data_IF_389379890656
#
_entry.id   IF_389379890656
#
_cell.length_a   1.000
_cell.length_b   1.000
_cell.length_c   1.000
_cell.angle_alpha   90.00
_cell.angle_beta   90.00
_cell.angle_gamma   90.00
#
_symmetry.space_group_name_H-M   'P 1'
#
loop_
_entity.id
_entity.type
_entity.pdbx_description
1 polymer ?
#
# COMPACT_ATOMS: atom_id res chain seq x y z
N UNK A 1 4.32 -22.49 -31.28
CA UNK A 1 5.25 -23.93 -31.51
C UNK A 1 6.61 -23.38 -31.24
N UNK A 2 7.40 -22.20 -31.84
CA UNK A 2 8.77 -22.09 -31.81
C UNK A 2 9.19 -21.46 -30.22
N UNK A 3 8.34 -20.72 -29.93
CA UNK A 3 8.65 -20.22 -28.71
C UNK A 3 8.23 -21.23 -27.57
N UNK A 4 7.67 -22.82 -27.76
CA UNK A 4 6.99 -23.32 -26.86
C UNK A 4 8.34 -24.24 -26.91
N UNK A 5 8.82 -24.96 -27.88
CA UNK A 5 10.81 -25.57 -27.77
C UNK A 5 11.64 -24.73 -27.61
N UNK A 6 11.57 -23.68 -27.75
CA UNK A 6 12.33 -22.77 -26.91
C UNK A 6 12.33 -22.19 -25.19
N UNK A 7 10.99 -22.41 -25.06
CA UNK A 7 10.53 -22.54 -23.33
C UNK A 7 11.11 -23.99 -22.66
N UNK A 8 11.04 -25.07 -23.47
CA UNK A 8 11.25 -26.41 -23.08
C UNK A 8 12.95 -26.59 -23.63
N UNK A 9 13.80 -25.79 -24.66
CA UNK A 9 15.20 -25.69 -24.14
C UNK A 9 15.72 -25.31 -22.82
N UNK A 10 14.82 -24.46 -22.15
CA UNK A 10 15.77 -24.10 -21.25
C UNK A 10 15.01 -25.03 -19.75
N UNK A 11 14.87 -25.89 -20.18
CA UNK A 11 14.67 -27.10 -18.98
C UNK A 11 13.42 -26.79 -17.44
N UNK A 12 12.37 -26.03 -18.28
CA UNK A 12 11.67 -25.08 -17.09
C UNK A 12 10.76 -26.69 -16.26
N UNK A 13 10.54 -26.11 -14.93
CA UNK A 13 10.14 -27.54 -14.19
C UNK A 13 8.78 -27.29 -14.41
N UNK A 14 8.10 -26.48 -14.95
CA UNK A 14 6.72 -26.12 -15.69
C UNK A 14 6.66 -25.31 -16.63
N UNK A 15 5.52 -25.53 -17.42
CA UNK A 15 4.87 -24.92 -18.69
C UNK A 15 3.92 -24.03 -18.25
N UNK A 16 3.38 -22.76 -17.88
CA UNK A 16 2.57 -22.07 -17.85
C UNK A 16 2.05 -21.19 -19.25
N UNK A 17 0.91 -21.73 -19.92
CA UNK A 17 0.04 -21.22 -20.92
C UNK A 17 -0.75 -20.26 -20.55
N UNK A 18 -0.84 -19.07 -21.09
CA UNK A 18 -1.49 -17.83 -20.92
C UNK A 18 -2.22 -17.59 -22.18
N UNK A 19 -2.79 -18.69 -22.96
CA UNK A 19 -3.56 -19.10 -24.27
C UNK A 19 -4.88 -19.21 -24.19
N UNK A 20 -5.85 -18.83 -24.98
CA UNK A 20 -7.04 -18.86 -25.29
C UNK A 20 -7.53 -20.27 -25.40
N UNK A 21 -8.48 -20.85 -25.01
CA UNK A 21 -8.69 -22.59 -25.56
C UNK A 21 -8.85 -22.88 -27.29
N UNK A 22 -9.18 -22.23 -28.06
CA UNK A 22 -8.37 -22.38 -29.49
C UNK A 22 -7.37 -22.06 -30.13
N UNK A 23 -6.45 -21.78 -29.34
CA UNK A 23 -4.39 -21.89 -29.48
C UNK A 23 -4.13 -22.70 -28.73
N UNK A 24 -4.56 -23.21 -27.34
CA UNK A 24 -4.39 -23.70 -26.01
C UNK A 24 -4.03 -25.53 -26.92
N UNK A 25 -5.21 -26.08 -27.24
CA UNK A 25 -5.45 -27.40 -27.95
C UNK A 25 -4.52 -27.74 -28.96
N UNK A 26 -4.69 -26.75 -30.05
CA UNK A 26 -3.36 -27.22 -31.11
C UNK A 26 -1.82 -26.83 -30.69
N UNK A 27 -1.59 -26.36 -29.29
CA UNK A 27 -0.77 -26.53 -29.53
C UNK A 27 -0.02 -28.02 -28.22
N UNK A 28 -1.15 -28.40 -27.18
CA UNK A 28 -0.43 -29.90 -26.41
C UNK A 28 -1.06 -30.25 -27.70
N UNK A 29 -1.78 -30.58 -28.37
CA UNK A 29 -1.89 -31.22 -29.36
C UNK A 29 -0.26 -31.86 -30.39
N UNK A 30 0.44 -30.92 -30.64
CA UNK A 30 1.41 -30.43 -31.54
C UNK A 30 2.49 -30.64 -30.47
N UNK A 31 2.22 -30.54 -28.80
CA UNK A 31 3.51 -30.58 -27.93
C UNK A 31 3.26 -32.27 -27.90
N UNK A 32 2.33 -33.18 -27.81
CA UNK A 32 2.02 -34.87 -27.77
C UNK A 32 2.95 -34.94 -29.29
N UNK A 33 2.68 -34.83 -29.69
CA UNK A 33 3.51 -35.09 -30.93
C UNK A 33 4.62 -35.34 -31.18
N UNK A 34 5.30 -34.82 -30.46
CA UNK A 34 6.87 -34.55 -29.62
C UNK A 34 7.19 -35.07 -28.11
N UNK A 35 6.35 -35.80 -27.98
CA UNK A 35 6.44 -36.35 -26.42
C UNK A 35 6.70 -35.43 -24.75
N UNK A 36 6.48 -34.11 -25.53
CA UNK A 36 6.14 -33.19 -24.42
C UNK A 36 5.33 -33.11 -23.01
N UNK A 37 4.27 -33.64 -23.48
CA UNK A 37 3.40 -34.18 -22.27
C UNK A 37 4.16 -35.19 -21.28
N UNK A 38 5.07 -35.97 -21.85
CA UNK A 38 6.21 -36.67 -20.94
C UNK A 38 7.09 -36.26 -19.78
N UNK A 39 7.18 -34.92 -20.43
CA UNK A 39 8.32 -34.72 -19.58
C UNK A 39 8.33 -33.49 -18.27
N UNK A 40 7.13 -32.89 -18.72
CA UNK A 40 7.29 -31.94 -17.39
C UNK A 40 5.44 -31.74 -17.14
N UNK A 41 4.98 -31.41 -16.54
CA UNK A 41 3.30 -30.84 -16.05
C UNK A 41 3.62 -29.74 -17.11
N UNK A 42 2.29 -29.52 -17.71
CA UNK A 42 1.47 -28.14 -18.62
C UNK A 42 0.49 -27.63 -17.37
N UNK A 43 0.12 -26.08 -17.23
CA UNK A 43 -0.21 -25.67 -16.85
C UNK A 43 -1.43 -24.44 -17.91
N UNK A 44 -2.47 -23.96 -17.26
CA UNK A 44 -2.79 -22.95 -17.98
C UNK A 44 -3.87 -22.00 -17.04
N UNK A 45 -3.96 -20.70 -17.64
CA UNK A 45 -4.92 -19.75 -17.00
C UNK A 45 -5.87 -20.13 -17.45
N UNK A 46 -6.95 -19.34 -16.36
CA UNK A 46 -8.27 -20.06 -16.67
C UNK A 46 -8.97 -19.72 -18.53
N UNK A 47 -8.54 -19.45 -19.27
CA UNK A 47 -8.88 -19.20 -20.31
C UNK A 47 -8.77 -20.31 -21.57
N UNK A 48 -8.31 -21.31 -20.72
CA UNK A 48 -8.34 -22.66 -21.36
C UNK A 48 -9.00 -23.59 -20.05
N UNK A 49 -9.64 -23.48 -19.05
CA UNK A 49 -10.54 -23.95 -18.33
C UNK A 49 -12.31 -24.00 -19.05
N UNK A 50 -12.30 -25.09 -19.69
CA UNK A 50 -13.49 -25.29 -20.59
C UNK A 50 -14.21 -26.69 -20.73
N UNK A 51 -15.04 -27.34 -20.73
CA UNK A 51 -15.79 -28.72 -20.50
C UNK A 51 -15.16 -29.30 -21.86
N UNK A 52 -15.19 -28.52 -23.17
CA UNK A 52 -14.94 -29.67 -24.34
C UNK A 52 -13.08 -29.46 -24.35
N UNK A 53 -12.68 -29.26 -23.48
CA UNK A 53 -10.86 -28.99 -23.98
C UNK A 53 -10.24 -30.90 -23.20
N UNK A 54 -10.67 -31.63 -22.16
CA UNK A 54 -10.17 -32.65 -22.05
C UNK A 54 -10.44 -33.66 -22.76
N UNK A 55 -11.05 -33.53 -23.69
CA UNK A 55 -11.62 -34.63 -24.56
C UNK A 55 -10.47 -34.07 -25.96
N UNK A 56 -10.90 -32.73 -26.79
CA UNK A 56 -10.20 -32.08 -27.42
C UNK A 56 -8.33 -32.52 -27.48
N UNK A 57 -7.99 -32.69 -26.31
CA UNK A 57 -6.66 -32.63 -26.27
C UNK A 57 -6.18 -34.12 -25.74
N UNK A 58 -7.17 -35.17 -25.34
CA UNK A 58 -7.22 -36.34 -25.56
C UNK A 58 -6.44 -37.25 -24.90
N UNK A 59 -6.10 -38.23 -24.55
CA UNK A 59 -5.70 -39.13 -23.40
C UNK A 59 -4.17 -39.21 -23.07
N UNK A 60 -3.40 -38.76 -23.69
CA UNK A 60 -1.61 -38.36 -23.82
C UNK A 60 -1.47 -37.42 -22.59
N UNK A 61 -2.98 -36.32 -22.42
CA UNK A 61 -2.58 -35.20 -21.15
C UNK A 61 -3.24 -35.77 -19.78
N UNK A 62 -3.91 -37.06 -19.67
CA UNK A 62 -4.27 -37.58 -18.41
C UNK A 62 -3.41 -37.26 -17.42
N UNK A 63 -3.49 -36.97 -16.32
CA UNK A 63 -2.46 -36.26 -15.31
C UNK A 63 -1.51 -35.69 -15.03
N UNK A 64 -1.90 -34.69 -16.52
CA UNK A 64 -0.37 -34.02 -16.80
C UNK A 64 -0.53 -32.42 -17.34
N UNK A 65 -1.64 -32.23 -17.71
CA UNK A 65 -2.75 -30.80 -18.05
C UNK A 65 -3.24 -30.21 -16.80
N UNK A 66 -3.05 -29.28 -16.52
CA UNK A 66 -3.92 -29.02 -15.21
C UNK A 66 -4.44 -27.52 -16.33
N UNK A 67 -5.78 -26.59 -15.68
CA UNK A 67 -6.20 -25.54 -15.11
C UNK A 67 -6.34 -25.03 -14.49
N UNK A 68 -5.74 -23.54 -13.88
CA UNK A 68 -6.88 -22.48 -12.99
C UNK A 68 -7.96 -22.18 -13.59
N UNK A 69 -9.04 -22.27 -12.77
CA UNK A 69 -10.62 -22.67 -12.76
C UNK A 69 -10.97 -20.69 -12.84
N UNK A 70 -10.49 -20.22 -11.78
CA UNK A 70 -10.63 -18.84 -11.66
C UNK A 70 -12.05 -18.84 -11.23
N UNK A 71 -13.15 -19.71 -10.95
CA UNK A 71 -14.74 -19.76 -10.45
C UNK A 71 -14.54 -21.27 -9.70
N UNK A 72 -15.85 -21.72 -9.56
CA UNK A 72 -16.34 -22.98 -9.36
C UNK A 72 -16.26 -24.26 -10.40
N UNK A 73 -16.31 -25.54 -10.02
CA UNK A 73 -16.47 -26.57 -10.77
C UNK A 73 -17.57 -26.40 -11.69
N UNK A 74 -17.68 -26.46 -13.03
CA UNK A 74 -18.63 -25.91 -14.30
C UNK A 74 -19.63 -26.55 -13.99
N UNK A 75 -19.39 -27.96 -13.74
CA UNK A 75 -20.49 -29.51 -13.40
C UNK A 75 -20.65 -29.22 -12.08
N UNK A 76 -20.11 -28.42 -11.13
CA UNK A 76 -20.77 -27.73 -9.80
C UNK A 76 -22.14 -28.20 -9.56
N UNK A 77 -22.71 -29.18 -8.34
CA UNK A 77 -24.54 -29.49 -8.12
C UNK A 77 -24.92 -28.16 -7.50
N UNK A 78 -23.89 -27.11 -6.82
CA UNK A 78 -24.34 -26.01 -6.37
C UNK A 78 -25.27 -24.50 -6.41
N UNK A 79 -26.21 -23.89 -5.70
CA UNK A 79 -27.72 -23.51 -6.23
C UNK A 79 -27.01 -22.93 -7.25
N UNK A 80 -26.45 -21.22 -7.50
CA UNK A 80 -26.01 -20.53 -8.02
C UNK A 80 -25.18 -21.31 -9.60
N UNK A 81 -24.43 -22.20 -9.38
CA UNK A 81 -23.86 -22.80 -10.79
C UNK A 81 -24.71 -23.99 -11.32
N UNK A 82 -25.96 -23.94 -10.57
CA UNK A 82 -27.08 -24.76 -11.11
C UNK A 82 -27.92 -23.99 -11.73
N UNK A 83 -28.25 -22.74 -11.18
CA UNK A 83 -28.71 -21.84 -12.32
C UNK A 83 -28.51 -20.81 -13.15
N UNK A 84 -26.93 -20.89 -13.21
CA UNK A 84 -26.23 -20.51 -14.53
C UNK A 84 -26.09 -21.46 -15.46
N UNK A 85 -26.23 -22.31 -15.17
CA UNK A 85 -26.52 -24.09 -16.50
C UNK A 85 -27.63 -23.93 -16.90
N UNK A 86 -29.04 -23.54 -16.11
CA UNK A 86 -29.98 -23.35 -16.40
C UNK A 86 -30.21 -22.52 -17.35
N UNK A 87 -29.69 -21.46 -17.21
CA UNK A 87 -29.91 -20.15 -17.82
C UNK A 87 -28.93 -19.71 -19.30
N UNK A 88 -28.38 -20.96 -19.48
CA UNK A 88 -27.15 -21.13 -20.82
C UNK A 88 -28.55 -21.64 -21.82
N UNK A 89 -29.02 -23.27 -20.73
CA UNK A 89 -29.20 -23.83 -21.67
C UNK A 89 -31.13 -23.95 -22.00
N UNK A 90 -31.64 -22.90 -21.03
CA UNK A 90 -33.10 -22.04 -21.55
C UNK A 90 -32.70 -20.97 -22.62
N UNK A 91 -31.58 -19.89 -22.33
CA UNK A 91 -31.60 -19.05 -23.05
C UNK A 91 -30.22 -18.63 -24.23
N UNK A 92 -29.32 -19.07 -24.04
CA UNK A 92 -28.29 -19.38 -24.93
C UNK A 92 -28.40 -20.64 -26.19
N UNK A 93 -27.14 -20.27 -27.25
CA UNK A 93 -26.58 -21.22 -28.12
C UNK A 93 -26.47 -22.41 -27.71
N UNK A 94 -26.44 -23.83 -28.60
CA UNK A 94 -25.60 -25.18 -28.28
C UNK A 94 -24.39 -24.63 -28.39
N UNK A 95 -23.68 -23.37 -29.49
CA UNK A 95 -22.59 -23.10 -29.29
C UNK A 95 -22.09 -22.61 -28.51
N UNK A 96 -22.33 -21.91 -27.16
CA UNK A 96 -22.09 -20.82 -26.57
C UNK A 96 -21.05 -21.51 -25.62
N UNK A 97 -19.95 -21.16 -24.92
CA UNK A 97 -19.22 -22.15 -24.24
C UNK A 97 -19.38 -22.31 -22.84
N UNK A 98 -19.58 -23.48 -22.23
CA UNK A 98 -19.51 -23.47 -20.88
C UNK A 98 -18.64 -23.54 -19.86
N UNK A 99 -17.71 -22.45 -20.16
CA UNK A 99 -16.54 -22.23 -19.66
C UNK A 99 -16.50 -21.04 -18.08
N UNK A 100 -15.21 -20.54 -17.75
CA UNK A 100 -15.00 -19.50 -16.82
C UNK A 100 -15.84 -18.56 -17.15
N UNK A 101 -15.50 -18.00 -18.56
CA UNK A 101 -15.76 -16.50 -18.88
C UNK A 101 -17.44 -16.32 -18.56
N UNK A 102 -18.37 -17.41 -19.42
CA UNK A 102 -19.53 -17.52 -19.29
C UNK A 102 -20.04 -17.72 -17.82
N UNK A 103 -19.51 -18.03 -16.55
CA UNK A 103 -19.88 -18.44 -15.66
C UNK A 103 -19.78 -16.91 -15.01
N UNK A 104 -18.33 -15.67 -15.28
CA UNK A 104 -18.02 -14.19 -14.92
C UNK A 104 -19.11 -13.60 -15.50
N UNK A 105 -19.82 -13.71 -17.02
CA UNK A 105 -20.59 -12.89 -17.36
C UNK A 105 -21.87 -13.23 -16.71
N UNK A 106 -22.35 -14.31 -16.14
CA UNK A 106 -23.55 -14.57 -15.11
C UNK A 106 -23.36 -13.93 -13.92
N UNK A 107 -21.94 -14.24 -13.75
CA UNK A 107 -22.06 -13.59 -12.44
C UNK A 107 -22.15 -11.83 -12.06
N UNK A 108 -21.30 -11.70 -13.24
CA UNK A 108 -21.51 -9.96 -13.54
C UNK A 108 -22.43 -9.28 -13.66
N UNK A 109 -23.49 -10.06 -14.75
CA UNK A 109 -25.09 -9.92 -14.72
C UNK A 109 -25.77 -10.26 -13.61
N UNK A 110 -25.63 -10.66 -12.37
CA UNK A 110 -26.37 -10.72 -11.05
C UNK A 110 -25.60 -9.30 -10.03
N UNK A 111 -24.64 -9.26 -10.03
CA UNK A 111 -23.69 -8.06 -9.26
C UNK A 111 -24.40 -7.05 -9.88
N UNK A 112 -24.73 -6.80 -11.04
CA UNK A 112 -25.17 -5.55 -11.40
C UNK A 112 -26.69 -5.46 -11.71
N UNK A 113 -27.79 -7.13 -11.53
CA UNK A 113 -28.88 -7.10 -11.29
C UNK A 113 -29.45 -6.63 -9.76
N UNK A 114 -28.37 -6.73 -8.95
CA UNK A 114 -28.92 -6.58 -7.36
C UNK A 114 -28.34 -5.09 -6.92
N UNK A 115 -27.30 -4.17 -7.65
CA UNK A 115 -26.96 -2.85 -8.23
C UNK A 115 -28.09 -2.58 -8.57
N UNK A 116 -29.43 -2.22 -9.50
CA UNK A 116 -30.56 -2.19 -9.95
C UNK A 116 -31.62 -2.23 -8.98
N UNK A 117 -31.47 -3.03 -8.77
CA UNK A 117 -32.97 -3.60 -7.66
C UNK A 117 -32.52 -2.80 -6.30
N UNK A 118 -31.52 -2.68 -5.79
CA UNK A 118 -31.57 -1.83 -4.35
C UNK A 118 -31.63 0.16 -4.85
N UNK A 119 -32.04 0.22 -6.18
CA UNK A 119 -32.57 1.31 -6.65
C UNK A 119 -34.09 1.75 -6.86
N UNK A 120 -34.77 3.34 -6.51
CA UNK A 120 -35.87 3.44 -6.94
C UNK A 120 -36.13 3.48 -8.11
N UNK A 121 -37.12 2.91 -8.92
CA UNK A 121 -37.80 2.65 -10.17
C UNK A 121 -37.50 4.00 -10.85
N UNK A 122 -37.67 4.88 -10.53
CA UNK A 122 -37.34 6.66 -10.98
C UNK A 122 -36.44 7.01 -11.02
N UNK A 123 -35.24 6.55 -9.83
CA UNK A 123 -34.19 6.85 -9.91
C UNK A 123 -33.02 6.61 -10.66
N UNK A 124 -33.48 5.50 -11.82
CA UNK A 124 -32.85 4.60 -12.13
C UNK A 124 -31.51 5.12 -13.10
N UNK A 125 -30.44 5.99 -13.02
CA UNK A 125 -29.44 7.43 -13.66
C UNK A 125 -28.37 6.09 -13.71
N UNK A 126 -27.45 6.55 -14.27
CA UNK A 126 -25.58 6.38 -14.76
C UNK A 126 -25.11 6.94 -12.98
N UNK A 127 -25.18 7.53 -12.67
CA UNK A 127 -24.50 8.05 -11.47
C UNK A 127 -25.26 7.13 -10.30
N UNK A 128 -26.28 7.32 -10.00
CA UNK A 128 -26.95 6.46 -9.06
C UNK A 128 -26.67 4.67 -9.02
N UNK A 129 -26.45 3.85 -10.34
CA UNK A 129 -25.65 2.57 -10.46
C UNK A 129 -24.08 2.72 -10.19
N UNK A 130 -23.78 3.89 -10.99
CA UNK A 130 -22.23 3.64 -10.86
C UNK A 130 -21.67 3.65 -9.13
N UNK A 131 -22.98 4.54 -8.10
CA UNK A 131 -22.79 4.41 -7.23
C UNK A 131 -23.14 3.48 -6.01
N UNK A 132 -24.17 2.52 -6.58
CA UNK A 132 -24.62 1.47 -6.00
C UNK A 132 -23.57 0.03 -6.09
N UNK A 133 -22.85 0.19 -7.73
CA UNK A 133 -21.64 -0.49 -7.69
C UNK A 133 -20.55 -0.30 -6.84
N UNK A 134 -20.58 0.64 -6.34
CA UNK A 134 -19.47 1.07 -5.57
C UNK A 134 -19.57 1.03 -4.36
N UNK A 135 -20.94 0.15 -4.00
CA UNK A 135 -21.19 0.32 -2.47
C UNK A 135 -21.58 -1.34 -2.07
N UNK A 136 -20.94 -1.72 -2.83
CA UNK A 136 -20.77 -3.53 -2.66
C UNK A 136 -19.74 -3.65 -2.08
N UNK A 137 -20.19 -4.72 -0.88
CA UNK A 137 -18.73 -5.03 0.39
C UNK A 137 -19.07 -6.36 0.42
N UNK A 138 -20.41 -7.52 -0.23
CA UNK A 138 -20.46 -8.92 0.05
C UNK A 138 -21.42 -9.48 -0.31
N UNK A 139 -20.91 -9.37 -2.00
CA UNK A 139 -21.83 -10.11 -2.83
C UNK A 139 -21.49 -11.82 -3.08
N UNK A 140 -22.23 -12.65 -2.12
CA UNK A 140 -21.97 -13.97 -2.62
C UNK A 140 -22.34 -14.78 -3.15
N UNK A 141 -21.99 -15.69 -4.00
CA UNK A 141 -22.15 -16.82 -4.70
C UNK A 141 -21.44 -17.98 -4.65
N UNK A 142 -22.06 -19.22 -4.41
CA UNK A 142 -20.85 -19.96 -4.75
C UNK A 142 -20.15 -20.91 -6.13
N UNK A 143 -20.10 -19.97 -6.81
CA UNK A 143 -19.54 -19.57 -7.81
C UNK A 143 -17.96 -19.40 -7.71
N UNK A 144 -18.16 -18.15 -6.65
CA UNK A 144 -16.56 -17.25 -6.04
C UNK A 144 -16.30 -18.17 -5.59
N UNK A 145 -14.85 -17.76 -4.79
CA UNK A 145 -14.29 -18.28 -3.62
C UNK A 145 -14.30 -17.57 -2.33
N UNK A 146 -14.26 -15.95 -2.35
CA UNK A 146 -14.40 -15.19 -1.65
C UNK A 146 -15.63 -14.71 -1.95
N UNK A 147 -16.59 -13.37 -1.10
CA UNK A 147 -17.60 -12.48 -1.50
C UNK A 147 -16.33 -11.34 -2.12
N UNK A 148 -17.51 -11.42 -3.22
CA UNK A 148 -17.31 -10.43 -4.38
C UNK A 148 -17.35 -8.90 -4.04
N UNK A 149 -16.72 -8.19 -4.02
CA UNK A 149 -16.61 -6.45 -3.32
C UNK A 149 -16.43 -5.50 -4.62
N UNK A 150 -16.39 -4.23 -4.50
CA UNK A 150 -16.50 -2.97 -5.73
C UNK A 150 -15.74 -2.16 -4.26
N UNK A 151 -15.05 -1.44 -4.19
CA UNK A 151 -14.52 -0.36 -3.60
C UNK A 151 -14.49 1.09 -4.67
N UNK A 152 -15.11 1.84 -4.82
CA UNK A 152 -14.97 2.89 -5.39
C UNK A 152 -13.64 4.02 -5.04
N UNK A 153 -13.17 3.59 -3.89
CA UNK A 153 -11.85 4.68 -3.29
C UNK A 153 -10.95 3.80 -3.14
N UNK A 154 -10.52 2.91 -3.54
CA UNK A 154 -8.96 2.25 -3.82
C UNK A 154 -8.70 2.46 -5.27
N UNK A 155 -7.30 2.62 -5.27
CA UNK A 155 -6.15 2.19 -6.72
C UNK A 155 -6.10 1.16 -7.51
N UNK A 156 -6.59 0.06 -6.99
CA UNK A 156 -6.12 -1.00 -7.32
C UNK A 156 -7.30 -2.25 -7.19
N UNK A 157 -7.70 -2.81 -7.99
CA UNK A 157 -9.04 -4.19 -7.38
C UNK A 157 -8.84 -5.17 -8.29
N UNK A 158 -8.64 -6.41 -7.40
CA UNK A 158 -8.89 -8.10 -7.88
C UNK A 158 -10.24 -8.46 -6.75
N UNK A 159 -11.16 -7.99 -7.32
CA UNK A 159 -12.17 -8.94 -6.17
C UNK A 159 -12.59 -9.87 -5.84
N UNK A 160 -11.49 -10.57 -6.35
CA UNK A 160 -11.63 -12.14 -6.07
C UNK A 160 -10.19 -12.69 -6.17
N UNK A 161 -9.12 -12.24 -5.35
CA UNK A 161 -7.90 -13.25 -4.82
C UNK A 161 -7.57 -14.56 -4.87
N UNK A 162 -8.96 -15.71 -4.88
CA UNK A 162 -8.92 -17.07 -4.63
C UNK A 162 -9.80 -17.68 -6.14
N UNK A 163 -8.50 -18.67 -5.75
CA UNK A 163 -8.93 -20.14 -7.08
C UNK A 163 -8.89 -20.96 -6.76
N UNK A 164 -9.45 -22.14 -7.84
CA UNK A 164 -9.37 -23.32 -7.74
C UNK A 164 -8.48 -24.28 -8.63
N UNK A 165 -7.97 -24.98 -8.89
CA UNK A 165 -7.54 -25.71 -9.82
C UNK A 165 -7.61 -26.78 -10.17
N UNK A 166 -8.10 -27.03 -11.69
CA UNK A 166 -8.50 -28.65 -11.80
C UNK A 166 -7.25 -29.73 -12.82
N UNK A 167 -7.00 -30.63 -12.77
CA UNK A 167 -6.09 -31.76 -13.27
C UNK A 167 -7.29 -32.14 -14.77
N UNK A 168 -6.65 -32.67 -15.94
CA UNK A 168 -7.25 -33.31 -17.09
C UNK A 168 -7.15 -35.18 -16.26
N UNK A 169 -8.41 -35.49 -16.18
CA UNK A 169 -8.60 -36.85 -15.78
C UNK A 169 -9.69 -37.48 -16.79
N UNK A 170 -9.40 -39.11 -17.15
CA UNK A 170 -10.61 -39.46 -17.70
C UNK A 170 -11.39 -38.92 -18.88
N UNK A 171 -10.56 -38.08 -19.65
CA UNK A 171 -11.50 -37.04 -20.11
C UNK A 171 -12.04 -36.24 -20.03
N UNK A 172 -12.07 -35.54 -18.83
CA UNK A 172 -13.04 -34.87 -17.73
C UNK A 172 -12.24 -34.12 -17.28
N UNK A 173 -12.16 -33.21 -16.13
CA UNK A 173 -11.79 -31.87 -15.57
C UNK A 173 -12.22 -32.82 -14.03
N UNK A 174 -10.95 -32.79 -13.16
CA UNK A 174 -11.07 -33.36 -11.81
C UNK A 174 -10.51 -32.18 -10.89
N UNK A 175 -11.33 -31.92 -10.18
CA UNK A 175 -10.88 -30.99 -9.06
C UNK A 175 -9.71 -31.32 -7.94
N UNK A 176 -8.69 -30.14 -7.98
CA UNK A 176 -7.51 -31.13 -7.69
C UNK A 176 -7.44 -29.86 -5.99
N UNK A 177 -7.92 -28.87 -6.26
CA UNK A 177 -7.66 -27.83 -5.05
C UNK A 177 -8.80 -27.30 -4.58
N UNK A 178 -9.40 -27.16 -3.43
CA UNK A 178 -10.24 -26.26 -2.61
C UNK A 178 -10.16 -25.24 -2.95
N UNK A 179 -10.56 -23.59 -3.12
CA UNK A 179 -9.97 -22.08 -2.88
C UNK A 179 -8.70 -21.87 -2.18
N UNK A 180 -7.69 -21.78 -2.80
CA UNK A 180 -6.45 -21.18 -2.46
C UNK A 180 -6.46 -19.68 -2.90
N UNK A 181 -5.93 -18.51 -1.70
CA UNK A 181 -5.06 -17.48 -2.13
C UNK A 181 -3.96 -17.37 -2.61
N UNK A 182 -4.12 -16.60 -4.04
CA UNK A 182 -3.05 -16.52 -4.49
C UNK A 182 -1.81 -15.67 -3.75
N UNK A 183 -0.98 -16.71 -3.45
CA UNK A 183 0.04 -15.72 -2.85
C UNK A 183 1.07 -14.99 -3.47
N UNK A 184 0.66 -14.22 -4.53
CA UNK A 184 1.16 -13.52 -5.49
C UNK A 184 2.09 -12.22 -4.79
N UNK A 185 3.04 -11.98 -4.77
CA UNK A 185 3.30 -10.08 -4.32
C UNK A 185 2.83 -9.15 -4.72
N UNK A 186 2.31 -9.34 -6.30
CA UNK A 186 2.07 -8.00 -6.80
C UNK A 186 0.37 -7.68 -6.41
N UNK A 187 -0.19 -9.18 -5.73
CA UNK A 187 -1.61 -8.98 -5.04
C UNK A 187 -1.50 -9.09 -3.65
N UNK A 188 -0.11 -8.41 -2.87
CA UNK A 188 -0.19 -8.39 -1.50
C UNK A 188 -0.43 -7.46 -0.76
N UNK A 189 -1.28 -6.06 -1.58
CA UNK A 189 -1.65 -5.18 -1.10
C UNK A 189 -3.45 -5.37 -1.22
N UNK A 190 -3.86 -6.08 -1.94
CA UNK A 190 -4.81 -6.83 -1.93
C UNK A 190 -5.36 -8.08 -0.55
N UNK A 191 -4.62 -9.08 -0.90
CA UNK A 191 -4.61 -9.66 0.53
C UNK A 191 -4.68 -8.79 1.93
N UNK A 192 -3.84 -7.88 1.62
CA UNK A 192 -3.62 -7.50 2.97
C UNK A 192 -5.10 -5.84 3.16
N UNK A 193 -5.66 -5.77 2.12
CA UNK A 193 -6.80 -4.89 2.31
C UNK A 193 -7.85 -5.75 2.79
N UNK A 194 -7.85 -7.39 2.32
CA UNK A 194 -8.82 -8.36 2.63
C UNK A 194 -7.98 -8.62 3.96
N UNK A 195 -7.30 -8.55 4.70
CA UNK A 195 -6.21 -8.64 5.97
C UNK A 195 -5.70 -7.46 6.49
N UNK A 196 -6.21 -7.04 7.41
CA UNK A 196 -6.31 -6.27 8.84
C UNK A 196 -5.13 -5.12 8.44
N UNK A 197 -6.02 -3.77 7.87
CA UNK A 197 -6.37 -2.73 8.60
C UNK A 197 -5.11 -1.59 9.25
N UNK A 198 -4.89 -0.40 9.05
CA UNK A 198 -3.87 0.28 9.46
C UNK A 198 -4.15 0.69 10.85
N UNK A 199 -2.45 1.24 11.41
CA UNK A 199 -2.45 1.73 12.89
C UNK A 199 -2.90 2.83 13.52
N UNK A 200 -3.74 2.13 14.61
CA UNK A 200 -4.42 3.54 15.82
C UNK A 200 -5.45 4.60 15.00
N UNK A 201 -5.22 5.53 14.81
CA UNK A 201 -5.94 6.71 14.00
C UNK A 201 -7.46 5.93 12.89
N UNK A 202 -6.33 4.75 11.94
CA UNK A 202 -6.89 4.37 10.92
C UNK A 202 -8.12 3.15 11.47
N UNK A 203 -7.49 2.73 12.77
CA UNK A 203 -8.24 1.55 13.32
C UNK A 203 -9.46 2.01 14.07
N UNK A 204 -9.42 3.47 14.73
CA UNK A 204 -10.27 3.97 15.64
C UNK A 204 -11.46 4.24 14.33
N UNK A 205 -11.22 4.86 13.48
CA UNK A 205 -12.15 5.05 12.27
C UNK A 205 -13.23 3.64 11.70
N UNK A 206 -12.39 2.88 11.77
CA UNK A 206 -12.75 1.36 11.43
C UNK A 206 -13.97 0.27 12.79
N UNK A 207 -13.37 1.57 13.43
CA UNK A 207 -14.41 0.87 14.71
C UNK A 207 -15.39 1.96 14.85
N UNK A 208 -15.76 3.12 14.23
CA UNK A 208 -17.18 3.96 14.01
C UNK A 208 -16.41 5.05 14.93
N UNK A 209 -15.31 5.04 15.63
CA UNK A 209 -15.42 6.64 16.55
C UNK A 209 -15.20 7.38 15.35
N UNK A 210 -15.63 9.12 15.99
CA UNK A 210 -15.48 9.95 15.30
C UNK A 210 -14.07 10.16 14.83
N UNK A 211 -13.84 10.64 14.24
CA UNK A 211 -12.48 11.34 13.66
C UNK A 211 -11.56 12.22 14.24
N UNK A 212 -12.34 13.30 15.79
CA UNK A 212 -11.56 13.39 16.09
C UNK A 212 -11.07 12.96 17.31
N UNK A 213 -11.71 11.84 17.86
CA UNK A 213 -11.43 10.91 18.81
C UNK A 213 -9.88 10.05 18.27
N UNK A 214 -10.24 9.52 17.10
CA UNK A 214 -9.00 8.71 16.41
C UNK A 214 -7.64 9.42 16.20
N UNK A 215 -7.75 11.29 16.22
CA UNK A 215 -6.76 11.92 15.86
C UNK A 215 -6.61 12.00 17.11
N UNK A 216 -7.13 12.24 18.18
CA UNK A 216 -6.70 12.28 20.04
C UNK A 216 -5.74 10.86 20.08
N UNK A 217 -6.18 9.81 19.73
CA UNK A 217 -5.25 8.96 20.08
C UNK A 217 -4.19 8.37 19.24
N UNK A 218 -4.16 9.08 18.35
CA UNK A 218 -2.51 8.76 17.55
C UNK A 218 -1.73 9.50 17.91
N UNK A 219 -2.64 11.00 18.26
CA UNK A 219 -1.39 11.99 18.76
C UNK A 219 -0.90 11.58 19.98
N UNK A 220 -1.75 11.18 21.00
CA UNK A 220 -1.84 10.26 22.67
C UNK A 220 -0.43 9.67 22.58
N UNK A 221 -0.89 8.32 21.39
CA UNK A 221 0.12 7.05 21.58
C UNK A 221 1.19 7.84 20.44
N UNK A 222 1.24 8.53 19.58
CA UNK A 222 2.90 9.03 19.17
C UNK A 222 3.32 9.66 20.29
N UNK A 223 2.57 10.96 21.49
CA UNK A 223 3.28 11.54 22.36
C UNK A 223 3.97 10.66 23.39
N UNK A 224 2.95 9.33 23.96
CA UNK A 224 3.18 8.32 24.99
C UNK A 224 4.67 7.84 24.41
N UNK A 225 4.64 6.86 23.49
CA UNK A 225 5.82 6.46 22.98
C UNK A 225 7.50 7.18 23.09
N UNK A 226 7.20 8.90 22.56
CA UNK A 226 7.97 9.60 22.39
C UNK A 226 8.04 10.36 23.95
N UNK A 227 7.08 10.22 25.10
CA UNK A 227 7.63 10.33 26.72
C UNK A 227 8.23 9.14 26.56
N UNK A 228 8.00 8.25 26.53
CA UNK A 228 8.52 7.29 27.11
C UNK A 228 10.35 6.69 27.00
N UNK A 229 10.48 7.24 25.78
CA UNK A 229 11.99 7.34 25.02
C UNK A 229 12.89 8.49 26.10
N UNK A 230 11.79 10.04 25.73
CA UNK A 230 12.66 10.86 26.26
C UNK A 230 12.51 10.70 27.84
N UNK A 231 12.09 10.14 28.29
CA UNK A 231 12.04 10.05 29.98
C UNK A 231 12.88 8.82 30.38
N UNK A 232 12.99 7.68 29.77
CA UNK A 232 13.38 6.10 30.30
C UNK A 232 14.28 6.02 29.79
N UNK A 233 14.43 6.10 28.24
CA UNK A 233 15.73 5.22 27.27
C UNK A 233 16.65 6.71 27.09
N UNK A 234 16.10 7.58 26.42
CA UNK A 234 17.44 8.88 26.45
C UNK A 234 18.03 8.75 27.55
N UNK A 235 17.84 9.13 28.67
CA UNK A 235 18.75 9.56 29.93
C UNK A 235 20.18 8.40 30.27
N UNK A 236 20.05 7.14 29.89
CA UNK A 236 20.61 6.29 29.64
C UNK A 236 21.61 5.87 28.54
N UNK A 237 21.32 6.39 27.40
CA UNK A 237 22.12 7.20 25.99
C UNK A 237 22.82 8.18 26.25
N UNK A 238 22.37 8.96 27.10
CA UNK A 238 23.07 10.37 26.85
C UNK A 238 24.54 10.66 27.57
N UNK A 239 24.97 9.79 28.37
CA UNK A 239 26.20 9.92 28.58
C UNK A 239 27.59 8.39 28.15
N UNK A 240 26.77 8.56 26.99
CA UNK A 240 27.33 7.02 26.17
C UNK A 240 27.85 7.91 25.11
N UNK A 241 28.76 6.96 23.95
CA UNK A 241 29.10 7.41 23.06
C UNK A 241 28.59 7.88 22.05
N UNK A 242 28.84 8.53 20.71
CA UNK A 242 27.73 8.71 19.61
C UNK A 242 27.29 7.61 18.89
N UNK A 243 28.34 6.69 18.64
CA UNK A 243 27.58 5.74 18.03
C UNK A 243 26.73 4.28 18.69
N UNK A 244 26.85 4.47 19.77
CA UNK A 244 26.06 3.58 20.86
C UNK A 244 24.77 4.07 20.98
N UNK A 245 24.91 5.70 21.44
CA UNK A 245 23.50 6.73 21.30
C UNK A 245 22.85 6.14 19.68
N UNK A 246 23.97 6.06 18.67
CA UNK A 246 23.19 6.08 17.53
C UNK A 246 22.07 4.99 17.10
N UNK A 247 23.18 3.69 17.52
CA UNK A 247 22.76 2.58 17.53
C UNK A 247 21.66 1.70 18.45
N UNK A 248 21.77 2.73 19.81
CA UNK A 248 20.10 2.86 20.48
C UNK A 248 19.26 3.38 19.70
N UNK A 249 19.35 4.33 19.01
CA UNK A 249 18.21 5.47 18.15
C UNK A 249 17.97 4.29 17.34
N UNK A 250 18.78 3.79 16.57
CA UNK A 250 18.41 2.59 15.44
C UNK A 250 17.51 1.58 15.94
N UNK A 251 18.01 0.57 16.98
CA UNK A 251 17.05 -0.36 18.04
C UNK A 251 15.73 -0.05 18.39
N UNK A 252 16.00 0.94 19.20
CA UNK A 252 14.30 1.30 18.73
C UNK A 252 13.70 1.51 17.64
N UNK A 253 13.87 2.04 16.55
CA UNK A 253 12.97 2.91 15.96
C UNK A 253 12.81 0.98 14.73
N UNK A 254 14.23 -0.03 15.34
CA UNK A 254 13.50 -1.27 14.22
C UNK A 254 12.41 -2.31 15.04
N UNK A 255 12.74 -1.98 16.58
CA UNK A 255 11.62 -2.36 17.54
C UNK A 255 10.73 -1.86 17.16
N UNK A 256 10.29 -0.72 16.94
CA UNK A 256 8.96 -0.12 16.87
C UNK A 256 8.55 -0.22 15.05
N UNK A 257 9.45 -0.57 14.43
CA UNK A 257 9.32 -1.36 12.75
C UNK A 257 8.45 -2.33 13.07
N UNK A 258 9.23 -3.36 13.42
CA UNK A 258 8.71 -4.63 13.40
C UNK A 258 7.55 -4.89 14.43
N UNK A 259 7.42 -3.86 15.61
CA UNK A 259 5.86 -3.93 16.24
C UNK A 259 5.07 -3.54 15.25
N UNK A 260 5.22 -2.50 14.43
CA UNK A 260 4.46 -1.99 13.28
C UNK A 260 4.33 -3.67 12.37
N UNK A 261 5.02 -4.23 11.95
CA UNK A 261 4.50 -5.32 11.15
C UNK A 261 3.95 -6.42 11.79
N UNK A 262 4.43 -6.58 13.18
CA UNK A 262 3.72 -7.60 13.71
C UNK A 262 2.36 -7.39 14.29
N UNK A 263 2.23 -6.68 13.95
CA UNK A 263 0.54 -6.36 14.29
C UNK A 263 -0.48 -5.06 13.54
N UNK A 264 0.20 -4.56 12.49
CA UNK A 264 -0.31 -4.04 11.60
C UNK A 264 0.26 -3.79 10.40
N UNK A 265 0.67 -5.00 9.93
CA UNK A 265 1.56 -5.71 8.53
C UNK A 265 2.34 -4.57 7.69
N UNK A 266 2.68 -4.94 6.68
CA UNK A 266 3.49 -4.44 5.64
C UNK A 266 3.33 -3.60 4.44
N UNK A 267 1.94 -4.01 3.94
CA UNK A 267 1.22 -3.07 2.63
C UNK A 267 1.29 -1.47 2.96
N UNK A 268 1.65 -1.23 2.09
CA UNK A 268 1.12 0.54 1.93
C UNK A 268 -0.49 0.89 2.38
N UNK A 269 -1.01 1.43 3.20
CA UNK A 269 -2.25 1.69 3.61
C UNK A 269 -2.48 3.12 3.75
N UNK A 270 -3.81 3.61 3.53
CA UNK A 270 -4.01 5.49 3.49
C UNK A 270 -5.16 5.18 4.73
N UNK A 271 -4.63 6.47 5.00
CA UNK A 271 -6.44 7.20 6.04
C UNK A 271 -6.50 8.82 5.02
N UNK A 272 -8.10 8.28 4.76
CA UNK A 272 -8.53 9.43 3.65
C UNK A 272 -9.55 10.65 5.22
N UNK A 273 -9.54 11.44 4.72
CA UNK A 273 -10.18 12.94 5.20
C UNK A 273 -11.58 13.42 4.96
N UNK A 274 -12.34 13.85 5.45
CA UNK A 274 -13.79 14.25 4.82
C UNK A 274 -13.54 15.09 4.29
N UNK A 275 -11.90 15.86 4.28
CA UNK A 275 -11.55 17.59 3.52
C UNK A 275 -10.49 17.34 2.29
N UNK A 276 -10.82 15.64 1.96
CA UNK A 276 -10.29 15.41 0.37
C UNK A 276 -11.15 15.39 -0.40
N UNK A 277 -12.71 15.27 -0.21
CA UNK A 277 -13.70 14.92 -1.11
C UNK A 277 -13.77 16.93 -1.13
N UNK A 278 -13.84 17.95 -0.61
CA UNK A 278 -13.82 18.96 -0.45
C UNK A 278 -12.65 19.42 -0.78
N UNK A 279 -12.92 20.38 -2.20
CA UNK A 279 -11.51 21.75 -2.89
C UNK A 279 -11.99 22.76 -3.27
N UNK A 280 -10.63 23.34 -3.61
CA UNK A 280 -11.12 24.70 -4.00
C UNK A 280 -9.97 24.65 -5.64
N UNK A 281 -10.92 25.22 -6.31
CA UNK A 281 -9.60 25.50 -7.68
C UNK A 281 -9.09 26.68 -8.02
N UNK A 282 -7.86 26.36 -7.98
CA UNK A 282 -7.02 27.81 -8.46
C UNK A 282 -5.53 27.77 -9.48
N UNK A 283 -6.27 28.36 -10.39
CA UNK A 283 -5.78 28.79 -11.63
C UNK A 283 -5.31 27.02 -12.20
N UNK A 284 -6.74 26.19 -12.41
CA UNK A 284 -7.26 25.18 -13.05
C UNK A 284 -6.69 24.16 -11.95
N UNK A 285 -5.71 24.51 -10.94
CA UNK A 285 -4.86 23.50 -9.93
C UNK A 285 -6.04 23.26 -8.95
N UNK A 286 -6.24 21.75 -8.89
CA UNK A 286 -7.05 21.36 -7.75
C UNK A 286 -6.56 21.25 -6.42
N UNK A 287 -6.77 22.54 -5.31
CA UNK A 287 -6.22 21.91 -3.94
C UNK A 287 -7.47 21.36 -2.91
N UNK A 288 -7.27 20.14 -2.73
CA UNK A 288 -8.09 20.22 -1.69
C UNK A 288 -8.15 20.42 -0.26
N UNK A 289 -8.93 20.33 0.50
CA UNK A 289 -9.18 20.78 1.95
C UNK A 289 -7.43 20.71 3.12
N UNK A 290 -7.77 19.32 2.56
CA UNK A 290 -6.69 18.63 3.79
C UNK A 290 -5.17 18.78 3.17
N UNK A 291 -4.70 19.23 2.47
CA UNK A 291 -3.63 20.11 1.74
C UNK A 291 -3.61 21.66 2.33
N UNK A 292 -4.08 22.11 2.55
CA UNK A 292 -4.74 23.50 2.73
C UNK A 292 -4.50 23.52 4.51
N UNK A 293 -4.90 22.42 5.05
CA UNK A 293 -5.01 22.35 6.64
C UNK A 293 -3.71 22.08 6.91
N UNK A 294 -3.20 20.73 6.11
CA UNK A 294 -1.52 20.81 5.87
C UNK A 294 -0.41 21.38 6.25
N UNK A 295 -0.52 22.61 5.40
CA UNK A 295 -0.33 24.05 4.81
C UNK A 295 0.05 24.52 6.76
N UNK A 296 -1.25 25.14 6.87
CA UNK A 296 -1.63 25.86 7.70
C UNK A 296 -1.24 25.19 9.06
N UNK A 297 -0.87 23.74 9.31
CA UNK A 297 -0.93 23.06 10.49
C UNK A 297 0.96 23.18 10.73
N UNK A 298 1.67 22.91 9.24
CA UNK A 298 3.16 23.17 9.83
C UNK A 298 3.43 24.63 9.61
N UNK A 299 2.60 25.36 9.12
CA UNK A 299 3.26 26.62 9.56
C UNK A 299 2.46 27.40 11.23
N UNK A 300 1.51 26.68 11.46
CA UNK A 300 1.38 26.72 13.25
C UNK A 300 1.96 26.20 14.45
N UNK A 301 2.89 25.24 13.64
CA UNK A 301 3.44 23.97 14.75
C UNK A 301 5.11 25.02 14.38
N UNK A 302 5.29 25.50 13.44
CA UNK A 302 6.65 26.19 13.50
C UNK A 302 6.86 27.53 14.01
N UNK A 303 5.34 28.22 13.91
CA UNK A 303 5.22 29.27 14.84
C UNK A 303 5.46 29.16 16.16
N UNK A 304 4.49 28.22 17.03
CA UNK A 304 4.59 27.97 18.09
C UNK A 304 5.56 26.76 18.91
N UNK A 305 6.25 25.96 17.78
CA UNK A 305 8.08 26.02 18.86
C UNK A 305 8.57 27.17 18.77
N UNK A 306 8.95 28.29 17.79
CA UNK A 306 9.34 29.71 17.37
C UNK A 306 9.15 30.44 18.80
N UNK A 307 7.79 30.84 19.07
CA UNK A 307 7.33 31.27 20.11
C UNK A 307 8.24 30.54 21.30
N UNK A 308 7.64 29.26 21.34
CA UNK A 308 8.10 28.25 23.33
C UNK A 308 9.37 28.80 23.43
N UNK A 309 10.67 28.28 22.27
CA UNK A 309 12.22 28.32 21.97
C UNK A 309 12.67 29.75 22.67
N UNK A 310 11.96 31.03 21.82
CA UNK A 310 12.66 32.33 22.02
C UNK A 310 11.59 32.96 22.97
N UNK A 311 10.54 32.64 23.98
CA UNK A 311 9.83 33.34 24.94
C UNK A 311 9.72 32.76 25.99
N UNK A 312 9.54 31.48 26.15
CA UNK A 312 9.84 30.33 27.33
C UNK A 312 10.84 30.16 28.29
N UNK A 313 10.93 29.74 29.12
CA UNK A 313 11.75 29.14 30.28
C UNK A 313 12.33 28.03 29.66
N UNK A 314 11.38 27.01 29.48
CA UNK A 314 11.37 25.90 28.89
C UNK A 314 12.54 26.26 27.32
N UNK A 315 12.04 27.18 26.70
CA UNK A 315 12.35 27.68 25.29
C UNK A 315 13.88 27.79 25.75
N UNK A 316 14.25 28.52 26.57
CA UNK A 316 15.95 28.59 26.95
C UNK A 316 16.97 27.78 27.55
N UNK A 317 15.84 26.74 28.62
CA UNK A 317 16.54 25.92 29.11
C UNK A 317 17.39 24.45 27.94
N UNK A 318 16.14 24.50 27.07
CA UNK A 318 16.15 23.65 25.51
C UNK A 318 17.29 24.49 25.00
N UNK A 319 17.42 25.42 24.99
CA UNK A 319 18.92 26.55 24.00
C UNK A 319 19.84 26.24 24.91
N UNK A 320 19.78 26.12 26.31
CA UNK A 320 21.17 26.53 26.94
C UNK A 320 21.59 24.88 26.64
N UNK A 321 20.75 23.94 26.90
CA UNK A 321 21.41 22.53 26.93
C UNK A 321 21.74 21.78 25.50
N UNK A 322 21.74 22.83 24.25
CA UNK A 322 21.39 22.23 22.97
C UNK A 322 23.47 23.39 22.81
N UNK A 323 23.61 23.61 23.84
CA UNK A 323 25.13 24.67 23.19
C UNK A 323 25.66 23.49 24.05
N UNK A 324 25.66 23.36 25.57
CA UNK A 324 26.49 22.39 26.50
C UNK A 324 25.44 22.23 27.07
N UNK A 325 25.85 20.04 27.65
CA UNK A 325 24.82 19.99 28.40
C UNK A 325 25.29 19.96 29.93
N UNK A 326 26.54 20.42 29.99
CA UNK A 326 27.56 19.68 31.20
C UNK A 326 27.68 21.22 32.35
N UNK A 327 27.65 22.24 31.36
CA UNK A 327 27.62 23.60 31.68
C UNK A 327 26.17 23.79 32.01
N UNK A 328 24.77 23.78 31.49
CA UNK A 328 23.52 23.45 31.55
C UNK A 328 23.11 22.98 33.12
N UNK A 329 23.91 21.97 33.16
CA UNK A 329 23.85 21.26 34.53
C UNK A 329 24.24 21.88 35.93
N UNK A 330 25.06 22.33 35.98
CA UNK A 330 26.11 22.88 36.60
C UNK A 330 25.47 24.47 36.83
N UNK A 331 24.59 25.46 35.76
CA UNK A 331 23.75 25.99 35.93
C UNK A 331 22.56 25.85 36.55
N UNK A 332 22.16 24.34 37.30
CA UNK A 332 20.40 23.93 37.44
C UNK A 332 19.84 24.11 36.60
N UNK A 333 19.98 23.85 34.70
CA UNK A 333 18.80 23.35 34.05
C UNK A 333 18.18 21.89 34.68
N UNK A 334 17.50 21.63 34.54
CA UNK A 334 16.70 20.17 35.13
C UNK A 334 16.74 19.17 33.83
N UNK A 335 18.20 19.14 33.02
CA UNK A 335 18.53 18.54 32.05
C UNK A 335 17.31 17.14 31.58
N UNK A 336 17.10 16.50 32.31
CA UNK A 336 16.27 15.18 32.66
C UNK A 336 14.24 15.62 31.87
N UNK A 337 14.21 16.69 32.46
CA UNK A 337 13.22 17.59 32.66
C UNK A 337 13.08 17.66 31.08
N UNK A 338 14.28 19.10 31.00
CA UNK A 338 14.51 19.56 29.79
C UNK A 338 14.21 18.67 28.22
N UNK A 339 14.94 17.52 28.10
CA UNK A 339 14.84 16.39 27.62
C UNK A 339 13.55 15.71 27.15
N UNK A 340 12.80 15.31 28.11
CA UNK A 340 11.37 14.69 28.15
C UNK A 340 10.72 15.73 27.99
N UNK A 341 10.70 17.23 27.83
CA UNK A 341 9.76 18.26 27.43
C UNK A 341 10.04 17.91 25.92
N UNK A 342 11.18 17.91 25.37
CA UNK A 342 11.37 18.41 23.88
C UNK A 342 11.00 16.81 23.28
N UNK A 343 11.18 15.39 23.94
CA UNK A 343 10.50 14.03 22.91
C UNK A 343 8.84 14.63 23.03
N UNK A 344 8.42 15.20 24.49
CA UNK A 344 6.85 15.52 24.18
C UNK A 344 6.38 15.98 22.90
N UNK A 345 6.99 17.36 22.99
CA UNK A 345 6.99 18.08 21.73
C UNK A 345 6.70 17.46 20.51
N UNK A 346 7.94 16.70 20.25
CA UNK A 346 8.43 15.97 19.13
C UNK A 346 7.09 14.54 19.08
N UNK A 347 6.78 14.50 20.07
CA UNK A 347 5.74 13.40 19.48
C UNK A 347 4.60 13.94 19.22
N UNK A 348 4.07 14.95 20.08
CA UNK A 348 2.62 16.11 19.60
C UNK A 348 3.25 15.87 18.09
N UNK A 349 4.32 16.45 17.57
CA UNK A 349 4.61 17.02 16.16
C UNK A 349 4.49 15.59 14.94
N UNK A 350 5.16 14.47 15.92
CA UNK A 350 5.34 13.43 14.95
C UNK A 350 3.90 12.39 14.85
N UNK A 351 3.30 12.52 15.81
CA UNK A 351 1.28 11.99 15.83
C UNK A 351 0.97 13.34 14.62
N UNK A 352 0.86 14.54 14.23
CA UNK A 352 0.43 15.23 13.95
C UNK A 352 0.38 15.49 12.41
N UNK A 353 1.79 15.36 12.00
CA UNK A 353 2.48 15.08 10.71
C UNK A 353 2.24 14.00 10.16
N UNK A 354 2.21 12.55 10.99
CA UNK A 354 1.99 11.10 10.74
C UNK A 354 0.55 11.38 10.03
N UNK A 355 -0.58 11.70 10.89
CA UNK A 355 -1.90 11.36 10.75
C UNK A 355 -1.84 12.22 9.77
N UNK A 356 -1.37 13.28 8.99
CA UNK A 356 -1.48 14.16 7.08
C UNK A 356 -0.29 13.52 6.30
N UNK A 357 0.85 12.79 6.94
CA UNK A 357 1.28 11.30 5.75
C UNK A 357 0.49 10.43 5.67
N UNK A 358 -0.35 10.26 6.54
CA UNK A 358 -1.02 8.93 6.10
C UNK A 358 -2.02 8.94 5.09
N UNK A 359 -2.33 10.33 4.98
CA UNK A 359 -3.22 10.50 3.64
C UNK A 359 -2.44 10.63 2.27
N UNK A 360 -0.86 11.49 2.54
CA UNK A 360 -0.64 12.09 1.31
C UNK A 360 0.57 10.86 0.83
N UNK A 361 0.66 10.09 1.94
CA UNK A 361 2.33 8.97 1.52
C UNK A 361 1.66 7.77 2.33
N UNK A 362 1.18 6.57 1.38
CA UNK A 362 0.81 5.68 2.30
C UNK A 362 1.39 4.92 3.11
N UNK A 363 0.82 4.21 4.39
CA UNK A 363 1.07 4.28 5.75
C UNK A 363 2.08 2.65 5.57
N UNK A 364 3.06 2.48 5.44
CA UNK A 364 4.18 1.78 5.42
C UNK A 364 5.24 2.09 6.39
N UNK A 365 5.81 0.87 7.08
CA UNK A 365 7.02 1.18 8.27
C UNK A 365 8.50 1.54 7.13
N UNK A 366 8.36 1.36 6.09
CA UNK A 366 10.02 1.85 5.26
C UNK A 366 9.62 2.83 4.79
N UNK A 367 8.38 3.25 4.10
CA UNK A 367 8.51 4.30 3.75
C UNK A 367 8.20 5.61 4.35
N UNK A 368 8.02 5.36 5.66
CA UNK A 368 7.51 6.63 6.69
C UNK A 368 9.56 6.65 7.29
N UNK A 369 10.22 5.44 6.77
CA UNK A 369 11.55 5.72 7.85
C UNK A 369 12.33 6.17 6.99
N UNK A 370 12.02 6.08 5.11
CA UNK A 370 12.76 6.74 4.37
C UNK A 370 12.37 8.83 4.72
N UNK A 371 11.28 8.94 4.88
CA UNK A 371 11.29 10.52 5.18
C UNK A 371 12.21 10.92 6.70
N UNK A 372 12.96 10.14 7.45
CA UNK A 372 13.86 10.67 7.87
C UNK A 372 15.05 12.03 6.75
N UNK A 373 15.27 11.04 5.35
CA UNK A 373 15.78 11.64 4.70
C UNK A 373 15.50 13.39 4.15
N UNK A 374 14.30 13.61 3.33
CA UNK A 374 13.85 15.03 3.33
C UNK A 374 14.05 15.94 4.76
N UNK A 375 13.55 15.57 5.41
CA UNK A 375 13.92 16.00 7.07
C UNK A 375 15.03 16.43 7.64
N UNK A 376 16.56 15.42 7.14
CA UNK A 376 17.59 16.01 6.88
C UNK A 376 18.28 16.81 6.46
N UNK A 377 17.91 16.74 5.13
CA UNK A 377 17.96 18.04 3.90
C UNK A 377 16.92 19.11 4.23
N UNK A 378 16.50 19.11 4.44
CA UNK A 378 15.44 20.80 5.16
C UNK A 378 16.29 21.24 6.18
N UNK A 379 16.69 20.70 7.62
CA UNK A 379 17.36 20.85 8.51
C UNK A 379 19.24 21.46 8.32
N UNK A 380 19.63 20.44 7.29
CA UNK A 380 20.86 20.86 6.90
C UNK A 380 20.44 22.49 5.76
N UNK A 381 19.48 22.54 5.25
CA UNK A 381 18.94 23.63 4.78
C UNK A 381 19.18 25.29 5.57
N UNK A 382 18.40 24.66 6.87
CA UNK A 382 18.47 25.88 7.57
C UNK A 382 18.89 25.86 8.86
N UNK A 383 20.03 25.14 8.46
CA UNK A 383 21.74 25.10 8.80
C UNK A 383 21.56 24.79 10.53
N UNK A 384 20.24 24.30 11.00
CA UNK A 384 19.77 23.84 12.14
C UNK A 384 19.58 25.13 13.20
N UNK A 385 19.38 26.23 11.70
CA UNK A 385 19.87 27.42 12.91
C UNK A 385 18.25 28.16 13.35
N UNK A 386 17.48 27.81 11.86
CA UNK A 386 16.28 28.64 11.87
C UNK A 386 14.95 27.63 11.71
N UNK A 387 14.08 27.67 12.59
CA UNK A 387 13.14 26.79 11.62
C UNK A 387 11.99 27.45 10.61
N UNK A 388 11.80 28.42 10.64
CA UNK A 388 11.45 28.89 9.30
C UNK A 388 12.23 28.91 8.11
N UNK A 389 13.03 28.73 7.72
CA UNK A 389 13.75 28.15 6.54
C UNK A 389 14.34 26.66 6.30
N UNK A 390 14.31 25.91 7.55
CA UNK A 390 13.99 24.41 7.69
C UNK A 390 13.23 24.07 6.77
N UNK A 391 11.31 25.04 7.50
CA UNK A 391 10.11 25.17 7.12
C UNK A 391 10.23 25.21 5.06
N UNK A 392 10.86 26.32 4.86
CA UNK A 392 10.34 26.41 3.46
C UNK A 392 11.43 26.10 2.39
N UNK A 393 12.72 25.45 3.33
CA UNK A 393 13.71 24.22 2.43
C UNK A 393 12.75 23.28 2.27
N UNK A 394 11.66 21.95 2.91
CA UNK A 394 10.88 21.59 3.04
C UNK A 394 10.25 21.47 1.89
N UNK A 395 9.23 22.32 2.17
CA UNK A 395 7.92 22.82 0.46
C UNK A 395 9.29 23.23 -0.38
N UNK A 396 10.07 23.21 -0.35
CA UNK A 396 11.02 23.47 -1.53
C UNK A 396 11.30 22.11 -2.11
N UNK A 397 11.70 21.39 -1.34
CA UNK A 397 12.21 19.66 -1.47
C UNK A 397 11.08 19.09 -2.18
N UNK A 398 10.01 19.38 -1.84
CA UNK A 398 8.38 18.73 -2.05
C UNK A 398 8.04 19.26 -3.26
N UNK A 399 8.01 20.16 -3.59
CA UNK A 399 7.60 21.04 -4.71
C UNK A 399 8.79 20.56 -5.68
N UNK A 400 10.30 20.80 -5.84
CA UNK A 400 11.36 19.83 -6.52
C UNK A 400 10.82 18.44 -7.01
N UNK A 401 10.40 17.86 -5.95
CA UNK A 401 10.22 16.27 -6.28
C UNK A 401 8.73 16.22 -7.30
N UNK A 402 7.81 16.89 -7.05
CA UNK A 402 6.75 17.25 -7.11
C UNK A 402 6.68 17.34 -8.96
N UNK A 403 7.42 18.80 -9.28
CA UNK A 403 8.36 18.62 -10.90
C UNK A 403 8.48 18.04 -11.29
N UNK A 404 9.02 16.89 -11.12
CA UNK A 404 9.85 16.06 -11.62
C UNK A 404 8.98 14.51 -12.29
N UNK A 405 7.55 14.63 -11.36
CA UNK A 405 6.04 13.46 -11.74
C UNK A 405 5.78 13.72 -13.29
N UNK A 406 5.62 14.53 -13.50
CA UNK A 406 5.52 14.45 -15.11
C UNK A 406 6.62 14.37 -16.12
N UNK A 407 7.99 14.18 -15.93
CA UNK A 407 9.04 13.98 -16.54
C UNK A 407 9.23 12.41 -16.55
N UNK A 408 8.87 12.11 -18.33
CA UNK A 408 9.14 10.59 -17.64
C UNK A 408 10.06 9.87 -17.35
N UNK A 409 10.86 10.28 -17.72
CA UNK A 409 12.62 9.27 -17.87
C UNK A 409 12.96 9.87 -16.38
N UNK A 410 12.60 11.12 -15.41
CA UNK A 410 13.08 11.62 -14.00
C UNK A 410 12.29 10.81 -13.17
N UNK A 411 10.99 11.31 -13.06
CA UNK A 411 9.66 10.34 -12.25
C UNK A 411 10.19 9.13 -11.74
N UNK A 412 11.01 8.18 -12.11
CA UNK A 412 11.48 6.98 -11.44
C UNK A 412 12.56 7.28 -10.18
N UNK A 413 13.19 8.32 -10.30
CA UNK A 413 14.20 8.87 -9.48
C UNK A 413 13.80 9.74 -8.87
N UNK A 414 12.97 10.53 -8.77
CA UNK A 414 12.05 11.90 -8.02
C UNK A 414 12.29 11.21 -6.78
N UNK A 415 12.55 10.25 -5.48
CA UNK A 415 12.92 9.86 -4.27
C UNK A 415 14.18 10.19 -4.14
N UNK A 416 15.04 10.49 -5.12
CA UNK A 416 16.35 10.94 -5.00
C UNK A 416 16.83 12.32 -4.36
N UNK A 417 16.19 13.39 -5.07
CA UNK A 417 15.67 14.74 -5.19
C UNK A 417 16.25 14.89 -3.61
N UNK A 418 15.68 14.83 -2.02
CA UNK A 418 16.10 15.04 -1.13
C UNK A 418 17.89 14.78 -0.90
N UNK A 419 17.85 13.66 -1.47
CA UNK A 419 19.53 13.30 -1.30
C UNK A 419 20.70 14.28 -2.06
N UNK A 420 20.18 14.49 -3.14
CA UNK A 420 20.70 15.40 -4.15
C UNK A 420 20.71 16.67 -3.43
N UNK A 421 19.97 17.12 -2.83
CA UNK A 421 19.87 18.40 -2.50
C UNK A 421 20.43 18.47 -1.18
N UNK A 422 20.34 17.77 -0.34
CA UNK A 422 21.12 17.50 1.02
C UNK A 422 22.93 17.32 0.43
N UNK A 423 23.44 16.29 -0.01
CA UNK A 423 24.56 16.74 -1.29
C UNK A 423 24.69 18.07 -1.34
N UNK A 424 24.40 18.76 -2.61
CA UNK A 424 24.39 20.05 -2.89
C UNK A 424 24.87 20.92 -1.84
N UNK A 425 23.95 21.21 -0.99
CA UNK A 425 23.80 22.18 0.23
C UNK A 425 25.09 21.27 1.22
N UNK A 426 25.09 20.20 1.39
CA UNK A 426 26.58 19.92 2.49
C UNK A 426 27.71 20.60 1.67
N UNK A 427 27.94 20.71 0.47
CA UNK A 427 29.14 20.66 -0.61
C UNK A 427 29.40 22.13 -0.62
N UNK A 428 28.31 23.18 -0.72
CA UNK A 428 28.25 24.38 -0.65
C UNK A 428 28.58 24.84 0.55
N UNK A 429 27.96 24.50 1.83
CA UNK A 429 27.80 25.02 2.85
C UNK A 429 29.18 24.60 3.34
N UNK A 430 29.54 23.14 3.51
CA UNK A 430 31.26 22.39 3.64
C UNK A 430 32.52 23.64 3.55
N UNK A 431 32.22 23.58 2.16
CA UNK A 431 33.28 24.35 1.48
C UNK A 431 32.98 26.17 2.40
N UNK A 432 32.02 26.76 2.22
CA UNK A 432 32.07 27.98 3.02
C UNK A 432 32.73 27.88 4.63
N UNK A 433 32.05 26.82 5.51
CA UNK A 433 32.93 26.25 6.70
C UNK A 433 34.50 26.51 6.51
N UNK A 434 34.91 25.44 5.67
CA UNK A 434 36.04 25.45 5.51
C UNK A 434 37.12 26.80 5.14
N UNK A 435 36.50 27.49 3.70
CA UNK A 435 37.05 28.78 3.94
C UNK A 435 36.79 29.81 4.97
N UNK A 436 36.11 29.88 6.04
CA UNK A 436 36.08 30.29 7.01
C UNK A 436 36.81 30.12 8.33
N UNK A 437 37.39 28.61 8.33
CA UNK A 437 38.62 28.64 9.46
C UNK A 437 39.84 28.56 8.57
N UNK A 438 39.80 29.07 6.87
CA UNK A 438 41.28 29.10 6.68
C UNK A 438 41.76 30.63 6.52
N UNK A 439 40.47 32.02 6.61
CA UNK A 439 41.06 33.04 6.79
C UNK A 439 40.98 33.49 8.74
N UNK A 440 41.17 33.13 9.33
CA UNK A 440 41.46 32.91 10.75
C UNK A 440 42.75 31.77 11.30
#
# INVERSE_FOLDING_TARGET
MQGTLQAVSNNPDAIVLALPKGLTVPLLQAAEEQGLNLTKPFLSAASAYDLSVPEAIGPGWDGRFYANMEFNDAQSTAEDNQNWLAVLDAFGNDSDPRDTFSQGGYLAARIVTQALLSLPADGITREAVTKALGEIRDFKSDIFCTPWYYDATSEHHNPNAATRMAIVKDGKWDVISDCVESDDPELADIREFESVRAHVAWQMLEWDFPLLAAIVAAVTVSTGISFVYGRFLAPLLSHRDTVVRAVGTLGLALVLIATMGVIWGETPRRLQFPTDQLFITLFEVRLTFTRLIALGLAVLMVGLITLLLNTTRLGLDMRALANDRDLSALLGVRITHTETAAWVITGIFAGLAGLLLADFVRLQGTYLTFLVIPAIAAAILGQLRSLWFTAVAGLGIGIAEAMLTPIAWASPYRAATPFLIALIAVLILGSTAQAALKDR
#
